data_IF_054363098227
#
_entry.id   IF_054363098227
#
_cell.length_a   1.000
_cell.length_b   1.000
_cell.length_c   1.000
_cell.angle_alpha   90.00
_cell.angle_beta   90.00
_cell.angle_gamma   90.00
#
_symmetry.space_group_name_H-M   'P 1'
#
loop_
_entity.id
_entity.type
_entity.pdbx_description
1 polymer ?
#
# COMPACT_ATOMS: atom_id res chain seq x y z
N UNK A 1 24.52 -33.43 6.78
CA UNK A 1 24.07 -32.02 6.48
C UNK A 1 25.08 -31.58 6.76
N UNK A 2 25.80 -31.27 5.70
CA UNK A 2 26.84 -30.01 5.64
C UNK A 2 26.46 -28.97 6.03
N UNK A 3 27.08 -27.46 6.80
CA UNK A 3 26.73 -26.33 6.40
C UNK A 3 26.43 -25.97 5.22
N UNK A 4 27.13 -26.02 4.01
CA UNK A 4 26.60 -25.60 2.53
C UNK A 4 25.24 -26.49 2.44
N UNK A 5 25.10 -27.56 2.61
CA UNK A 5 23.81 -27.84 2.45
C UNK A 5 22.40 -26.93 3.23
N UNK A 6 22.72 -26.67 4.40
CA UNK A 6 22.12 -26.33 5.30
C UNK A 6 22.10 -24.74 4.71
N UNK A 7 22.92 -23.99 4.10
CA UNK A 7 22.95 -22.30 3.49
C UNK A 7 21.98 -22.87 1.97
N UNK A 8 22.06 -23.46 1.45
CA UNK A 8 21.15 -23.79 0.07
C UNK A 8 19.79 -24.22 0.73
N UNK A 9 19.42 -25.00 1.45
CA UNK A 9 18.22 -25.19 1.83
C UNK A 9 17.53 -23.57 2.32
N UNK A 10 18.08 -22.90 3.23
CA UNK A 10 17.76 -21.84 3.53
C UNK A 10 17.31 -20.74 2.34
N UNK A 11 18.46 -20.75 2.01
CA UNK A 11 18.05 -20.12 0.39
C UNK A 11 16.82 -20.13 -0.24
N UNK A 12 17.18 -21.43 -0.25
CA UNK A 12 15.84 -22.28 -1.57
C UNK A 12 14.69 -21.85 -0.75
N UNK A 13 14.51 -22.06 0.70
CA UNK A 13 13.20 -21.51 1.34
C UNK A 13 13.18 -20.38 1.52
N UNK A 14 14.12 -19.26 1.29
CA UNK A 14 13.66 -17.68 1.39
C UNK A 14 13.34 -17.70 -0.45
N UNK A 15 13.60 -18.24 -0.72
CA UNK A 15 13.24 -17.72 -2.42
C UNK A 15 12.02 -18.39 -3.03
N UNK A 16 11.96 -19.09 -1.88
CA UNK A 16 10.05 -19.64 -2.38
C UNK A 16 8.97 -19.06 -1.42
N UNK A 17 9.17 -19.01 -0.30
CA UNK A 17 8.37 -17.52 0.72
C UNK A 17 8.29 -16.32 -0.08
N UNK A 18 9.59 -15.71 -1.18
CA UNK A 18 9.69 -14.12 -1.52
C UNK A 18 8.86 -14.66 -2.79
N UNK A 19 8.22 -15.33 -3.58
CA UNK A 19 7.83 -15.94 -4.57
C UNK A 19 6.37 -15.56 -4.16
N UNK A 20 5.85 -16.55 -3.31
CA UNK A 20 4.84 -16.38 -2.39
C UNK A 20 3.95 -15.49 -2.12
N UNK A 21 4.89 -14.55 -1.74
CA UNK A 21 4.23 -13.32 -1.02
C UNK A 21 3.99 -12.23 -2.09
N UNK A 22 5.30 -12.12 -3.14
CA UNK A 22 4.79 -11.54 -4.35
C UNK A 22 3.54 -11.92 -4.73
N UNK A 23 3.07 -13.41 -5.38
CA UNK A 23 2.16 -13.71 -5.86
C UNK A 23 0.90 -13.13 -5.13
N UNK A 24 0.58 -13.42 -3.59
CA UNK A 24 0.02 -12.90 -3.04
C UNK A 24 -0.28 -11.61 -2.81
N UNK A 25 0.47 -10.51 -3.06
CA UNK A 25 0.04 -9.18 -2.85
C UNK A 25 -0.15 -8.85 -4.28
N UNK A 26 0.46 -8.93 -5.32
CA UNK A 26 0.50 -8.79 -6.64
C UNK A 26 -0.34 -9.33 -7.33
N UNK A 27 -1.24 -10.31 -6.78
CA UNK A 27 -2.39 -10.55 -7.92
C UNK A 27 -1.78 -11.78 -9.07
N UNK A 28 -0.43 -12.24 -9.03
CA UNK A 28 0.43 -13.29 -10.08
C UNK A 28 0.27 -14.40 -9.63
N UNK A 29 0.35 -15.08 -10.69
CA UNK A 29 0.15 -16.86 -10.31
C UNK A 29 0.92 -17.14 -9.47
N UNK A 30 0.35 -18.16 -8.38
CA UNK A 30 1.03 -18.98 -7.62
C UNK A 30 2.29 -19.97 -8.80
N UNK A 31 3.53 -20.08 -7.59
CA UNK A 31 4.10 -20.94 -7.96
C UNK A 31 4.22 -22.18 -8.19
N UNK A 32 4.27 -23.14 -9.01
CA UNK A 32 3.90 -25.02 -8.71
C UNK A 32 4.06 -25.48 -7.63
N UNK A 33 2.62 -26.38 -7.07
CA UNK A 33 2.77 -27.18 -6.36
C UNK A 33 1.79 -26.30 -4.90
N UNK A 34 1.76 -25.24 -4.96
CA UNK A 34 0.89 -24.36 -4.00
C UNK A 34 -0.79 -24.52 -4.55
N UNK A 35 -1.28 -24.77 -3.40
CA UNK A 35 -2.93 -24.78 -3.17
C UNK A 35 -3.39 -23.55 -3.47
N UNK A 36 -4.17 -23.42 -4.45
CA UNK A 36 -4.90 -22.39 -5.27
C UNK A 36 -6.22 -21.81 -4.20
N UNK A 37 -6.73 -22.36 -3.72
CA UNK A 37 -8.10 -21.63 -2.44
C UNK A 37 -7.27 -21.51 -1.19
N UNK A 38 -5.89 -22.24 -0.86
CA UNK A 38 -5.11 -21.03 0.45
C UNK A 38 -4.48 -20.25 -0.34
N UNK A 39 -4.12 -20.13 -1.00
CA UNK A 39 -3.48 -19.37 -1.41
C UNK A 39 -4.25 -18.04 -1.48
N UNK A 40 -5.72 -18.43 -1.87
CA UNK A 40 -6.72 -17.32 -2.54
C UNK A 40 -7.05 -16.93 -0.91
N UNK A 41 -7.33 -17.19 -0.43
CA UNK A 41 -7.41 -16.97 1.33
C UNK A 41 -6.32 -16.09 2.23
N UNK A 42 -5.42 -16.80 1.98
CA UNK A 42 -3.92 -15.82 2.55
C UNK A 42 -3.72 -14.57 1.95
N UNK A 43 -4.44 -14.40 0.15
CA UNK A 43 -4.18 -13.48 -0.05
C UNK A 43 -5.40 -12.46 0.33
N UNK A 44 -6.36 -12.66 0.45
CA UNK A 44 -7.94 -11.69 1.51
C UNK A 44 -7.14 -11.50 2.72
N UNK A 45 -6.45 -12.39 3.48
CA UNK A 45 -5.64 -12.16 5.03
C UNK A 45 -4.98 -10.77 4.81
N UNK A 46 -4.13 -11.02 4.01
CA UNK A 46 -2.91 -10.11 3.47
C UNK A 46 -3.46 -8.61 3.29
N UNK A 47 -4.38 -8.51 2.33
CA UNK A 47 -5.32 -7.64 2.22
C UNK A 47 -5.71 -6.72 3.16
N UNK A 48 -7.01 -7.63 4.37
CA UNK A 48 -7.50 -7.00 5.07
C UNK A 48 -6.28 -6.65 6.50
N UNK A 49 -5.19 -7.29 6.37
CA UNK A 49 -4.30 -6.87 7.27
C UNK A 49 -3.33 -5.42 7.11
N UNK A 50 -3.31 -5.46 5.77
CA UNK A 50 -2.93 -4.15 5.01
C UNK A 50 -4.36 -3.09 5.08
N UNK A 51 -5.30 -3.38 4.77
CA UNK A 51 -6.74 -2.53 5.49
C UNK A 51 -6.57 -1.72 6.37
N UNK A 52 -6.36 -2.86 7.66
CA UNK A 52 -6.22 -2.73 9.17
C UNK A 52 -4.89 -1.71 9.34
N UNK A 53 -3.96 -2.06 8.98
CA UNK A 53 -3.04 -0.79 8.99
C UNK A 53 -2.80 0.53 8.73
N UNK A 54 -3.73 0.57 7.53
CA UNK A 54 -3.91 1.81 6.71
C UNK A 54 -4.81 2.62 7.00
N UNK A 55 -5.42 2.15 7.93
CA UNK A 55 -6.98 2.12 8.87
C UNK A 55 -5.62 3.23 10.18
N UNK A 56 -4.96 2.41 10.67
CA UNK A 56 -4.54 2.93 11.97
C UNK A 56 -3.24 4.15 11.58
N UNK A 57 -2.71 3.70 10.31
CA UNK A 57 -2.17 4.91 10.07
C UNK A 57 -2.49 6.57 9.49
N UNK A 58 -3.68 6.35 8.95
CA UNK A 58 -4.63 7.28 8.10
C UNK A 58 -5.74 7.22 8.91
N UNK A 59 -5.95 7.16 10.11
CA UNK A 59 -7.49 7.04 10.67
C UNK A 59 -8.59 7.83 10.09
N UNK A 60 -8.46 9.04 9.36
CA UNK A 60 -9.21 10.09 9.12
C UNK A 60 -10.07 9.63 7.42
N UNK A 61 -9.13 8.66 6.55
CA UNK A 61 -10.02 8.05 5.61
C UNK A 61 -10.84 6.83 6.03
N UNK A 62 -10.78 6.13 6.97
CA UNK A 62 -11.70 5.51 7.46
C UNK A 62 -13.09 6.76 7.94
N UNK A 63 -12.70 7.32 8.14
CA UNK A 63 -13.87 7.97 8.77
C UNK A 63 -14.45 8.63 7.59
N UNK A 64 -13.88 9.42 6.10
CA UNK A 64 -14.51 9.75 5.35
C UNK A 64 -14.95 8.45 4.57
N UNK A 65 -14.66 7.36 4.37
CA UNK A 65 -14.72 6.59 3.55
C UNK A 65 -16.13 5.27 4.19
N UNK A 66 -15.65 5.91 5.69
CA UNK A 66 -17.15 4.97 6.33
C UNK A 66 -17.14 3.61 6.61
N UNK A 67 -18.36 2.71 5.62
CA UNK A 67 -18.93 1.11 5.74
C UNK A 67 -17.72 1.03 4.40
N UNK A 68 -17.67 2.18 3.17
CA UNK A 68 -17.45 1.52 2.13
C UNK A 68 -15.37 0.96 1.98
N UNK A 69 -14.55 1.46 3.36
CA UNK A 69 -13.55 1.55 3.14
C UNK A 69 -13.00 0.47 2.94
N UNK A 70 -13.29 -0.69 3.42
CA UNK A 70 -12.66 -2.39 3.20
C UNK A 70 -12.82 -2.60 1.79
N UNK A 71 -14.15 -2.48 1.21
CA UNK A 71 -14.55 -2.68 -0.15
C UNK A 71 -13.81 -1.59 -1.03
N UNK A 72 -13.73 -0.36 -1.04
CA UNK A 72 -12.82 0.39 -1.71
C UNK A 72 -10.91 0.04 -1.65
N UNK A 73 -10.76 0.34 -0.36
CA UNK A 73 -9.40 -0.55 0.04
C UNK A 73 -9.17 -1.76 -1.21
N UNK A 74 -10.17 -3.13 -1.24
CA UNK A 74 -9.53 -4.17 -1.73
C UNK A 74 -9.75 -3.46 -3.10
N UNK A 75 -10.84 -2.94 -3.76
CA UNK A 75 -10.58 -2.44 -5.11
C UNK A 75 -9.25 -2.17 -5.67
N UNK A 76 -8.54 -1.11 -4.64
CA UNK A 76 -7.36 -0.22 -4.66
C UNK A 76 -6.12 -1.42 -5.12
N UNK A 77 -6.34 -2.14 -3.55
CA UNK A 77 -4.85 -2.75 -3.76
C UNK A 77 -4.64 -4.34 -4.02
N UNK A 78 -5.98 -4.79 -4.78
CA UNK A 78 -5.95 -6.16 -5.44
C UNK A 78 -4.94 -5.70 -6.73
N UNK A 79 -4.34 -6.52 -7.26
CA UNK A 79 -3.14 -6.43 -7.66
C UNK A 79 -1.64 -4.91 -8.12
N UNK A 80 -2.15 -4.78 -6.19
CA UNK A 80 -1.14 -3.41 -6.28
C UNK A 80 0.17 -3.61 -5.02
N UNK A 81 0.71 -4.52 -5.23
CA UNK A 81 1.91 -4.38 -4.36
C UNK A 81 2.54 -3.14 -3.38
N UNK A 82 2.44 -2.95 -2.25
CA UNK A 82 3.04 -1.75 -1.22
C UNK A 82 4.29 -1.33 -1.93
N UNK A 83 4.80 -0.42 -2.32
CA UNK A 83 6.01 -0.14 -2.89
C UNK A 83 7.06 0.41 -1.52
N UNK A 84 6.14 1.86 -1.25
CA UNK A 84 7.04 2.57 -0.07
C UNK A 84 6.67 2.80 1.27
N UNK A 85 5.81 2.12 1.55
CA UNK A 85 5.32 1.84 3.30
C UNK A 85 4.01 2.66 3.35
N UNK A 86 3.29 1.96 4.26
CA UNK A 86 1.97 2.42 4.92
C UNK A 86 1.42 3.57 4.18
N UNK A 87 2.21 4.74 4.43
CA UNK A 87 1.85 5.66 4.97
C UNK A 87 1.52 6.52 3.29
N UNK A 88 2.85 6.12 2.11
CA UNK A 88 2.68 6.67 0.93
C UNK A 88 1.45 5.32 0.02
N UNK A 89 1.33 4.00 0.51
CA UNK A 89 0.29 3.51 0.34
C UNK A 89 -1.66 4.18 0.57
N UNK A 90 -1.53 4.87 1.91
CA UNK A 90 -2.36 5.52 2.42
C UNK A 90 -2.30 6.79 1.32
N UNK A 91 -1.76 7.55 0.77
CA UNK A 91 -1.91 8.68 0.03
C UNK A 91 -2.35 8.20 -1.46
N UNK A 92 -1.85 6.98 -2.30
CA UNK A 92 -2.08 6.43 -3.15
C UNK A 92 -3.63 5.60 -3.19
N UNK A 93 -4.42 5.26 -2.33
CA UNK A 93 -5.55 5.05 -2.04
C UNK A 93 -6.00 5.72 -2.34
N UNK A 94 -6.38 7.44 -1.63
CA UNK A 94 -7.12 8.47 -1.57
C UNK A 94 -6.54 8.59 -2.90
N UNK A 95 -5.61 9.05 -3.49
CA UNK A 95 -5.39 9.21 -5.08
C UNK A 95 -6.44 8.71 -6.01
N UNK A 96 -6.34 7.24 -5.79
CA UNK A 96 -7.44 6.13 -6.17
C UNK A 96 -8.74 6.54 -6.11
N UNK A 97 -9.31 6.86 -5.17
CA UNK A 97 -10.68 7.21 -4.49
C UNK A 97 -11.16 8.16 -5.20
N UNK A 98 -10.09 9.10 -5.21
CA UNK A 98 -10.03 10.54 -5.81
C UNK A 98 -10.49 10.42 -7.58
N UNK A 99 -10.11 9.81 -7.97
CA UNK A 99 -10.07 9.23 -9.26
C UNK A 99 -11.18 8.65 -9.41
N UNK A 100 -11.63 8.05 -8.94
CA UNK A 100 -12.62 7.04 -9.12
C UNK A 100 -14.44 7.19 -8.42
N UNK A 101 -14.21 8.37 -7.39
CA UNK A 101 -15.52 8.80 -6.70
C UNK A 101 -16.44 9.16 -7.57
N UNK A 102 -17.57 9.75 -7.34
CA UNK A 102 -18.36 10.52 -8.05
C UNK A 102 -19.15 11.75 -6.84
N UNK A 103 -18.92 11.08 -5.60
CA UNK A 103 -19.33 12.05 -4.42
C UNK A 103 -18.65 12.97 -4.24
N UNK A 104 -19.86 14.27 -4.20
CA UNK A 104 -18.90 15.57 -4.43
C UNK A 104 -18.34 15.49 -2.88
N UNK A 105 -18.99 15.24 -1.87
CA UNK A 105 -18.56 15.65 -0.91
C UNK A 105 -17.28 14.76 -0.31
N UNK A 106 -17.27 13.78 -0.87
CA UNK A 106 -16.20 12.38 -0.37
C UNK A 106 -15.10 12.96 -1.19
N UNK A 107 -15.11 13.24 -3.00
CA UNK A 107 -13.86 14.48 -2.89
C UNK A 107 -13.65 15.28 -2.04
N UNK A 108 -14.69 15.93 -1.82
CA UNK A 108 -13.82 17.15 -1.14
C UNK A 108 -12.95 16.89 0.11
N UNK A 109 -13.10 16.19 0.99
CA UNK A 109 -12.94 15.50 2.29
C UNK A 109 -11.41 15.00 1.84
N UNK A 110 -11.58 13.97 0.98
CA UNK A 110 -9.99 13.44 0.31
C UNK A 110 -9.25 14.33 -0.08
N UNK A 111 -9.75 15.50 -0.74
CA UNK A 111 -8.53 16.28 -1.26
C UNK A 111 -7.98 17.51 0.06
N UNK A 112 -9.02 17.51 0.81
CA UNK A 112 -8.20 18.20 1.98
C UNK A 112 -7.50 17.72 2.53
N UNK A 113 -7.85 15.76 3.07
CA UNK A 113 -6.86 15.52 3.79
C UNK A 113 -5.67 15.06 2.65
N UNK A 114 -5.70 15.08 1.65
CA UNK A 114 -4.59 14.67 0.52
C UNK A 114 -3.28 15.87 0.96
N UNK A 115 -3.88 16.88 1.05
CA UNK A 115 -3.46 17.67 0.86
C UNK A 115 -2.22 18.24 2.25
N UNK A 116 -3.24 17.94 3.38
CA UNK A 116 -2.64 18.16 4.93
C UNK A 116 -1.70 17.00 5.00
N UNK A 117 -1.15 15.61 4.28
CA UNK A 117 -0.74 15.42 4.28
C UNK A 117 0.92 15.64 3.24
N UNK A 118 0.72 16.19 2.09
CA UNK A 118 1.95 16.61 1.59
C UNK A 118 2.63 17.58 2.44
N UNK A 119 1.71 18.74 3.31
CA UNK A 119 2.58 19.48 3.72
C UNK A 119 3.06 18.98 5.61
N UNK A 120 2.78 17.85 5.79
CA UNK A 120 3.27 16.68 6.56
C UNK A 120 4.57 16.07 6.62
N UNK A 121 5.13 15.83 5.28
CA UNK A 121 6.04 15.31 5.26
C UNK A 121 7.25 15.79 4.52
N UNK A 122 7.88 16.93 5.05
CA UNK A 122 8.83 17.94 5.04
C UNK A 122 10.43 17.14 4.29
N UNK A 123 10.22 16.06 5.51
CA UNK A 123 11.69 15.01 5.58
C UNK A 123 11.90 14.18 4.80
N UNK A 124 10.77 13.85 3.62
CA UNK A 124 11.35 12.78 2.90
C UNK A 124 11.80 12.96 2.07
N UNK A 125 12.19 14.47 1.75
CA UNK A 125 12.78 14.83 0.23
C UNK A 125 14.13 15.44 0.49
N UNK A 126 14.59 16.03 2.00
CA UNK A 126 15.56 16.21 2.51
C UNK A 126 15.63 17.42 1.80
N UNK A 127 16.84 17.94 1.51
CA UNK A 127 17.40 19.27 1.29
C UNK A 127 17.03 19.65 -0.09
N UNK A 128 16.68 18.69 -0.89
CA UNK A 128 16.07 18.82 -2.30
C UNK A 128 14.46 19.40 -2.19
N UNK A 129 13.49 18.61 -1.05
CA UNK A 129 12.24 19.24 -1.27
C UNK A 129 12.34 20.69 -0.52
N UNK A 130 13.24 21.06 0.48
CA UNK A 130 13.62 22.46 0.55
C UNK A 130 13.73 23.45 -0.42
N UNK A 131 14.54 22.93 -1.35
CA UNK A 131 14.48 23.46 -2.21
C UNK A 131 13.45 24.11 -3.32
N UNK A 132 12.83 22.95 -3.20
CA UNK A 132 11.44 22.82 -4.19
C UNK A 132 10.76 23.68 -3.69
N UNK A 133 10.51 23.25 -2.54
CA UNK A 133 9.50 24.51 -1.50
C UNK A 133 9.54 25.78 -1.47
N UNK A 134 11.56 26.50 -1.53
CA UNK A 134 11.91 27.40 -1.91
C UNK A 134 11.56 28.31 -3.08
N UNK A 135 11.63 27.58 -4.11
CA UNK A 135 11.26 27.68 -5.17
C UNK A 135 10.02 27.89 -5.79
N UNK A 136 9.04 27.26 -5.17
CA UNK A 136 7.17 27.44 -5.67
C UNK A 136 7.18 28.30 -4.59
N UNK A 137 7.35 29.30 -3.44
CA UNK A 137 6.92 30.08 -2.97
C UNK A 137 7.37 31.29 -4.10
N UNK A 138 8.43 31.38 -4.11
CA UNK A 138 9.27 32.42 -5.07
C UNK A 138 8.59 32.54 -5.87
N UNK A 139 8.41 31.62 -6.84
CA UNK A 139 7.47 31.59 -8.68
C UNK A 139 5.54 32.03 -8.39
N UNK A 140 5.23 32.09 -6.84
CA UNK A 140 4.04 32.88 -6.64
C UNK A 140 4.14 34.03 -6.21
#
# INVERSE_FOLDING_TARGET
MSDDDLAAARERLALAQHALLSALVAGSPPPEGFDRRGLAAQRRALLTKRAHVIAKVAPELREILGADFPRLFRAYAQGRPMAEGYRRDAADFAHHVLATTRDAERRQRLTVWAARQSDSTPEKHGLLGRVMSALKKKGS
#
